data_IF_210689867322
#
_entry.id   IF_210689867322
#
_cell.length_a   1.000
_cell.length_b   1.000
_cell.length_c   1.000
_cell.angle_alpha   90.00
_cell.angle_beta   90.00
_cell.angle_gamma   90.00
#
_symmetry.space_group_name_H-M   'P 1'
#
loop_
_entity.id
_entity.type
_entity.pdbx_description
1 polymer ?
#
# COMPACT_ATOMS: atom_id res chain seq x y z
N UNK A 1 -1.32 -24.44 -4.92
CA UNK A 1 -1.94 -23.71 -4.06
C UNK A 1 -1.75 -24.45 -2.60
N UNK A 2 -0.98 -23.87 -1.68
CA UNK A 2 -0.53 -25.18 -0.46
C UNK A 2 -1.82 -24.61 0.66
N UNK A 3 -2.53 -25.43 0.83
CA UNK A 3 -3.55 -25.25 2.04
C UNK A 3 -2.56 -24.84 3.52
N UNK A 4 -3.23 -24.17 4.51
CA UNK A 4 -3.47 -24.08 5.77
C UNK A 4 -2.89 -25.16 6.10
N UNK A 5 -3.26 -26.55 6.01
CA UNK A 5 -3.30 -27.60 6.74
C UNK A 5 -1.81 -28.16 5.96
N UNK A 6 -0.76 -27.62 5.38
CA UNK A 6 0.39 -28.03 4.58
C UNK A 6 0.96 -27.48 5.49
N UNK A 7 1.19 -26.16 6.23
CA UNK A 7 2.17 -26.02 7.44
C UNK A 7 1.90 -26.47 9.25
N UNK A 8 3.38 -26.63 9.32
CA UNK A 8 3.18 -27.13 11.20
C UNK A 8 2.81 -26.49 11.36
N UNK A 9 2.10 -26.77 12.36
CA UNK A 9 1.14 -26.29 13.69
C UNK A 9 1.70 -26.53 15.31
N UNK A 10 2.39 -27.58 15.39
CA UNK A 10 3.21 -27.97 16.69
C UNK A 10 4.53 -27.89 16.37
N UNK A 11 4.93 -27.93 17.84
CA UNK A 11 7.01 -27.83 17.70
C UNK A 11 7.55 -29.27 17.60
N UNK A 12 6.79 -30.54 17.27
CA UNK A 12 6.80 -31.73 16.65
C UNK A 12 6.93 -31.78 15.51
N UNK A 13 5.74 -31.24 15.00
CA UNK A 13 5.68 -30.99 13.22
C UNK A 13 6.63 -30.09 12.74
N UNK A 14 6.94 -29.04 13.59
CA UNK A 14 7.89 -28.05 12.76
C UNK A 14 9.14 -28.51 12.40
N UNK A 15 9.66 -29.83 13.86
CA UNK A 15 11.03 -30.85 13.46
C UNK A 15 11.23 -31.87 12.48
N UNK A 16 9.91 -32.19 12.36
CA UNK A 16 9.58 -32.96 11.35
C UNK A 16 9.49 -32.56 9.50
N UNK A 17 9.07 -30.92 9.78
CA UNK A 17 9.38 -30.67 8.36
C UNK A 17 10.30 -30.15 8.14
N UNK A 18 11.29 -29.55 8.88
CA UNK A 18 12.84 -29.01 8.98
C UNK A 18 13.67 -30.09 8.83
N UNK A 19 13.64 -30.97 9.25
CA UNK A 19 14.06 -32.38 8.86
C UNK A 19 13.90 -33.63 7.33
N UNK A 20 13.18 -32.82 6.79
CA UNK A 20 13.04 -33.05 5.57
C UNK A 20 13.10 -32.29 4.51
N UNK A 21 14.00 -31.03 5.12
CA UNK A 21 14.38 -30.02 4.36
C UNK A 21 15.64 -30.18 3.52
N UNK A 22 16.15 -30.56 2.07
CA UNK A 22 17.14 -30.24 1.57
C UNK A 22 17.43 -29.45 0.71
N UNK A 23 18.56 -29.25 0.90
CA UNK A 23 19.63 -28.09 0.73
C UNK A 23 20.68 -28.37 -0.78
N UNK A 24 20.54 -27.40 -2.01
CA UNK A 24 21.69 -27.95 -2.21
C UNK A 24 21.67 -26.11 -2.94
N UNK A 25 22.99 -26.38 -3.44
CA UNK A 25 23.77 -24.95 -4.52
C UNK A 25 23.47 -25.03 -5.51
N UNK A 26 22.89 -26.26 -6.30
CA UNK A 26 22.46 -26.15 -7.77
C UNK A 26 21.00 -24.89 -7.85
N UNK A 27 21.49 -24.06 -8.67
CA UNK A 27 20.65 -23.15 -9.20
C UNK A 27 19.18 -23.70 -9.39
N UNK A 28 17.93 -22.81 -8.86
CA UNK A 28 16.53 -23.44 -8.80
C UNK A 28 16.39 -23.00 -10.37
N UNK A 29 15.59 -24.06 -10.99
CA UNK A 29 14.74 -23.91 -12.23
C UNK A 29 14.19 -22.89 -12.22
N UNK A 30 13.73 -22.11 -13.49
CA UNK A 30 13.21 -20.48 -13.66
C UNK A 30 11.40 -21.22 -13.24
N UNK A 31 10.64 -22.09 -14.00
CA UNK A 31 9.17 -22.88 -13.28
C UNK A 31 8.95 -22.92 -12.14
N UNK A 32 10.36 -22.92 -10.94
CA UNK A 32 10.13 -23.16 -9.83
C UNK A 32 10.04 -21.56 -9.22
N UNK A 33 11.08 -20.63 -9.97
CA UNK A 33 11.16 -19.15 -9.16
C UNK A 33 9.67 -18.66 -8.85
N UNK A 34 9.28 -17.81 -7.73
CA UNK A 34 7.83 -16.87 -7.95
C UNK A 34 8.08 -15.75 -8.87
N UNK A 35 6.91 -15.75 -9.25
CA UNK A 35 6.83 -14.28 -10.42
C UNK A 35 7.65 -13.35 -10.34
N UNK A 36 8.57 -12.72 -11.41
CA UNK A 36 9.16 -11.67 -10.88
C UNK A 36 8.50 -11.00 -11.11
N UNK A 37 8.40 -9.67 -9.93
CA UNK A 37 7.02 -8.38 -10.08
C UNK A 37 7.56 -7.24 -11.01
N UNK A 38 7.05 -7.24 -11.89
CA UNK A 38 6.91 -6.13 -13.50
C UNK A 38 6.99 -4.47 -12.86
N UNK A 39 7.48 -3.66 -13.76
CA UNK A 39 7.62 -2.58 -13.27
C UNK A 39 6.59 -1.98 -13.48
N UNK A 40 5.86 -1.23 -12.33
CA UNK A 40 4.51 -0.34 -11.70
C UNK A 40 3.40 -1.34 -11.66
N UNK A 41 4.07 -2.95 -11.01
CA UNK A 41 3.11 -3.38 -9.83
C UNK A 41 2.89 -2.39 -8.50
N UNK A 42 1.13 -2.32 -7.81
CA UNK A 42 0.97 -1.61 -6.84
C UNK A 42 1.71 -2.69 -5.42
N UNK A 43 2.81 -2.30 -5.29
CA UNK A 43 3.60 -3.46 -4.24
C UNK A 43 3.50 -2.45 -2.99
N UNK A 44 2.82 -3.09 -1.69
CA UNK A 44 2.49 -2.00 -0.77
C UNK A 44 3.66 -2.80 0.36
N UNK A 45 4.87 -1.75 1.00
CA UNK A 45 5.50 -2.42 1.73
C UNK A 45 4.67 -1.53 3.40
N UNK A 46 5.09 -2.88 3.86
CA UNK A 46 4.54 -3.03 5.62
C UNK A 46 5.99 -1.65 5.82
N UNK A 47 5.38 -0.63 6.38
CA UNK A 47 6.93 0.47 7.20
C UNK A 47 6.83 0.62 8.76
N UNK A 48 7.25 0.77 9.65
CA UNK A 48 7.11 1.10 11.04
C UNK A 48 7.30 2.51 10.98
N UNK A 49 6.62 3.16 11.43
CA UNK A 49 7.02 4.60 12.00
C UNK A 49 6.68 4.80 13.40
N UNK A 50 7.66 5.90 13.99
CA UNK A 50 7.23 6.78 15.17
C UNK A 50 6.46 7.99 15.38
N UNK A 51 5.34 8.00 15.87
CA UNK A 51 4.29 8.85 16.00
C UNK A 51 4.07 9.45 17.19
N UNK A 52 4.37 10.77 17.92
CA UNK A 52 3.93 10.77 19.00
C UNK A 52 2.10 10.76 19.02
N UNK A 53 1.80 10.40 20.60
CA UNK A 53 0.38 9.81 20.92
C UNK A 53 -0.97 10.85 20.07
N UNK A 54 -0.55 11.62 20.15
CA UNK A 54 -1.17 12.91 19.88
C UNK A 54 -1.98 12.93 18.56
N UNK A 55 -0.48 13.08 18.28
CA UNK A 55 -0.68 13.11 16.65
C UNK A 55 -1.50 12.05 16.25
N UNK A 56 -0.75 10.37 16.39
CA UNK A 56 -2.14 9.56 16.05
C UNK A 56 -3.38 9.10 16.42
N UNK A 57 -3.72 9.96 17.77
CA UNK A 57 -4.89 10.22 17.95
C UNK A 57 -5.67 10.58 16.88
N UNK A 58 -5.48 11.90 16.48
CA UNK A 58 -5.72 12.86 15.62
C UNK A 58 -6.09 12.27 14.01
N UNK A 59 -4.94 11.48 13.77
CA UNK A 59 -5.03 10.62 12.51
C UNK A 59 -6.21 9.58 12.61
N UNK A 60 -6.87 8.97 13.64
CA UNK A 60 -7.80 8.07 13.92
C UNK A 60 -9.14 8.91 13.65
N UNK A 61 -8.73 9.88 14.24
CA UNK A 61 -10.27 10.98 13.98
C UNK A 61 -10.33 11.46 12.79
N UNK A 62 -9.43 11.78 12.11
CA UNK A 62 -9.57 12.32 10.69
C UNK A 62 -9.83 11.40 10.06
N UNK A 63 -9.52 10.19 9.87
CA UNK A 63 -9.79 8.89 9.24
C UNK A 63 -10.97 8.41 9.58
N UNK A 64 -11.64 8.29 10.48
CA UNK A 64 -13.07 7.86 11.31
C UNK A 64 -14.43 9.08 10.36
N UNK A 65 -13.75 10.10 10.34
CA UNK A 65 -14.42 11.35 9.78
C UNK A 65 -14.96 10.65 8.22
N UNK A 66 -14.10 10.08 7.79
CA UNK A 66 -14.33 9.41 6.09
C UNK A 66 -14.19 7.92 5.90
N UNK A 67 -14.49 7.44 6.97
CA UNK A 67 -14.99 6.25 7.01
C UNK A 67 -14.29 5.07 6.45
N UNK A 68 -12.61 5.76 6.58
CA UNK A 68 -11.61 4.66 5.95
C UNK A 68 -10.60 4.28 7.04
N UNK A 69 -9.70 3.63 6.82
CA UNK A 69 -8.22 3.05 7.77
C UNK A 69 -7.59 4.04 7.84
N UNK A 70 -6.89 4.43 8.92
CA UNK A 70 -5.33 5.36 9.45
C UNK A 70 -3.85 5.02 8.47
N UNK A 71 -3.82 3.65 7.96
CA UNK A 71 -3.15 3.60 7.46
C UNK A 71 -3.85 4.34 5.90
N UNK A 72 -4.74 4.31 5.38
CA UNK A 72 -4.97 4.73 4.02
C UNK A 72 -4.96 5.67 4.12
N UNK A 73 -5.53 6.67 5.04
CA UNK A 73 -5.23 7.96 5.19
C UNK A 73 -3.85 8.53 5.47
N UNK A 74 -2.80 7.71 6.11
CA UNK A 74 -1.19 8.05 6.12
C UNK A 74 -0.98 7.72 4.71
N UNK A 75 -1.10 6.91 3.73
CA UNK A 75 -0.58 6.54 2.22
C UNK A 75 -1.57 7.95 1.56
N UNK A 76 -2.41 8.59 1.32
CA UNK A 76 -2.57 9.34 0.46
C UNK A 76 -2.08 10.49 1.15
N UNK A 77 -1.85 11.03 2.38
CA UNK A 77 -1.26 12.33 2.46
C UNK A 77 0.43 11.81 1.93
N UNK A 78 1.14 10.68 2.37
CA UNK A 78 2.33 10.75 1.65
C UNK A 78 2.41 10.96 0.29
N UNK A 79 1.17 9.85 -1.04
CA UNK A 79 1.06 10.21 -2.14
C UNK A 79 1.01 11.20 -2.41
N UNK A 80 0.39 12.73 -1.79
CA UNK A 80 0.05 13.89 -2.00
C UNK A 80 1.63 14.68 -1.75
N UNK A 81 2.01 14.24 -0.90
CA UNK A 81 3.28 15.01 -0.53
C UNK A 81 4.03 15.27 -1.44
N UNK A 82 4.52 13.42 -1.74
CA UNK A 82 5.53 13.25 -2.70
C UNK A 82 5.46 13.65 -3.89
N UNK A 83 3.84 14.11 -4.46
CA UNK A 83 3.49 14.32 -5.79
C UNK A 83 3.79 16.26 -5.72
N UNK A 84 3.57 17.06 -4.72
CA UNK A 84 3.56 18.10 -4.38
C UNK A 84 5.12 18.57 -4.58
N UNK A 85 6.36 17.36 -4.10
CA UNK A 85 7.50 17.67 -4.15
C UNK A 85 8.06 16.95 -5.73
N UNK A 86 7.71 16.50 -5.89
CA UNK A 86 8.32 15.70 -7.56
C UNK A 86 7.75 16.30 -8.70
N UNK A 87 6.43 17.72 -8.51
CA UNK A 87 5.82 18.52 -9.59
C UNK A 87 6.62 19.64 -9.42
N UNK A 88 7.06 20.11 -10.65
CA UNK A 88 7.29 21.16 -11.44
C UNK A 88 5.93 21.74 -11.46
N UNK A 89 4.86 21.68 -10.87
CA UNK A 89 3.76 21.92 -11.04
C UNK A 89 3.09 22.99 -10.01
N UNK A 90 3.41 24.42 -10.10
CA UNK A 90 2.91 24.99 -9.80
C UNK A 90 1.72 25.52 -8.53
N UNK A 91 1.83 25.47 -7.68
CA UNK A 91 0.61 25.04 -6.60
C UNK A 91 -0.13 26.13 -6.61
N UNK A 92 -1.68 26.03 -6.69
CA UNK A 92 -2.87 26.67 -7.29
C UNK A 92 -3.32 26.63 -5.96
N UNK A 93 -4.18 27.71 -5.02
CA UNK A 93 -4.75 27.52 -3.99
C UNK A 93 -5.80 26.85 -4.22
N UNK A 94 -6.72 26.51 -3.49
CA UNK A 94 -7.64 25.90 -2.70
C UNK A 94 -9.18 27.23 -3.35
N UNK A 95 -8.70 28.64 -3.36
CA UNK A 95 -9.57 29.04 -3.76
C UNK A 95 -9.72 29.15 -5.39
N UNK A 96 -8.29 28.84 -5.56
CA UNK A 96 -8.47 28.82 -7.35
C UNK A 96 -8.91 27.98 -7.76
N UNK A 97 -8.79 26.83 -6.94
CA UNK A 97 -9.30 25.65 -7.44
C UNK A 97 -10.93 25.52 -7.72
N UNK A 98 -11.79 25.88 -6.71
CA UNK A 98 -13.27 26.12 -6.09
C UNK A 98 -13.69 27.00 -7.67
N UNK A 99 -12.80 28.15 -7.74
CA UNK A 99 -13.19 29.02 -8.65
C UNK A 99 -12.97 27.97 -10.20
N UNK A 100 -11.75 27.59 -10.58
CA UNK A 100 -11.90 26.94 -12.03
C UNK A 100 -13.19 25.76 -11.99
N UNK A 101 -13.04 25.00 -11.08
CA UNK A 101 -13.97 23.78 -11.12
C UNK A 101 -15.58 24.72 -11.41
N UNK A 102 -15.90 25.46 -10.68
CA UNK A 102 -17.13 26.37 -10.96
C UNK A 102 -17.59 27.09 -11.95
N UNK A 103 -16.30 27.30 -13.11
CA UNK A 103 -16.29 27.84 -14.71
C UNK A 103 -16.91 26.92 -15.08
N UNK A 104 -16.62 25.57 -14.90
CA UNK A 104 -16.90 24.43 -15.55
C UNK A 104 -18.28 23.69 -15.88
N UNK A 105 -18.92 24.30 -16.76
CA UNK A 105 -20.13 23.96 -17.06
C UNK A 105 -20.45 22.47 -16.88
N UNK A 106 -21.69 21.76 -16.68
CA UNK A 106 -21.66 20.64 -17.13
C UNK A 106 -21.74 20.44 -18.89
N UNK A 107 -21.03 19.73 -19.22
CA UNK A 107 -21.10 19.53 -20.78
C UNK A 107 -22.45 18.72 -20.94
N UNK A 108 -24.28 19.09 -20.74
CA UNK A 108 -24.69 18.22 -21.37
C UNK A 108 -24.42 17.07 -22.73
N UNK A 109 -24.80 16.31 -22.02
CA UNK A 109 -25.17 15.18 -23.45
C UNK A 109 -26.06 15.23 -23.76
N UNK A 110 -26.24 15.72 -25.33
CA UNK A 110 -27.59 15.83 -26.05
C UNK A 110 -27.23 14.64 -26.77
N UNK A 111 -28.21 13.86 -26.44
CA UNK A 111 -29.11 12.28 -27.27
C UNK A 111 -28.06 11.59 -27.87
#
# INVERSE_FOLDING_TARGET
MMSEKDFPSSPDETAAFMDRLVFSDEPVPAEQLPPRLGPGEDIVVTTSIRLPLQLHTRLKELADERTVGVSTRIREWAEAAVAELDGEDQLISLADAKRALSRVHPIHRAS
#
